data_IF_469486347524
#
_entry.id   IF_469486347524
#
_cell.length_a   1.000
_cell.length_b   1.000
_cell.length_c   1.000
_cell.angle_alpha   90.00
_cell.angle_beta   90.00
_cell.angle_gamma   90.00
#
_symmetry.space_group_name_H-M   'P 1'
#
loop_
_entity.id
_entity.type
_entity.pdbx_description
1 polymer ?
#
# COMPACT_ATOMS: atom_id res chain seq x y z
N UNK A 1 34.28 -27.35 25.04
CA UNK A 1 33.52 -26.21 24.58
C UNK A 1 33.35 -26.33 22.74
N UNK A 2 32.77 -27.30 22.36
CA UNK A 2 33.02 -26.97 20.86
C UNK A 2 31.68 -27.87 19.94
N UNK A 3 31.03 -28.65 20.94
CA UNK A 3 29.59 -28.99 20.20
C UNK A 3 27.97 -28.43 20.34
N UNK A 4 28.29 -27.50 21.09
CA UNK A 4 27.60 -26.92 21.11
C UNK A 4 27.15 -25.38 20.32
N UNK A 5 28.13 -25.65 19.15
CA UNK A 5 27.96 -23.91 18.16
C UNK A 5 27.24 -24.56 17.29
N UNK A 6 26.90 -25.66 16.88
CA UNK A 6 26.99 -26.34 14.94
C UNK A 6 25.43 -26.68 15.72
N UNK A 7 24.42 -26.82 16.55
CA UNK A 7 23.46 -27.14 16.83
C UNK A 7 22.23 -25.81 16.29
N UNK A 8 23.04 -24.66 17.11
CA UNK A 8 21.88 -23.43 16.93
C UNK A 8 22.16 -22.97 15.33
N UNK A 9 22.75 -22.93 14.46
CA UNK A 9 23.07 -22.85 13.42
C UNK A 9 22.15 -23.57 11.87
N UNK A 10 21.62 -25.14 12.55
CA UNK A 10 21.13 -25.18 11.44
C UNK A 10 19.05 -25.66 11.73
N UNK A 11 18.87 -24.35 12.83
CA UNK A 11 17.33 -24.71 13.71
C UNK A 11 16.59 -23.02 12.04
N UNK A 12 17.42 -22.31 11.49
CA UNK A 12 16.56 -21.39 11.24
C UNK A 12 16.81 -20.98 9.72
N UNK A 13 16.81 -22.70 8.93
CA UNK A 13 16.40 -22.67 7.70
C UNK A 13 15.03 -23.40 6.96
N UNK A 14 13.88 -23.43 8.10
CA UNK A 14 13.03 -24.81 7.45
C UNK A 14 11.96 -22.83 7.41
N UNK A 15 11.07 -22.51 6.72
CA UNK A 15 10.08 -21.76 6.94
C UNK A 15 10.36 -19.91 6.33
N UNK A 16 10.67 -20.25 4.87
CA UNK A 16 9.84 -18.85 4.09
C UNK A 16 9.49 -19.69 3.03
N UNK A 17 8.11 -20.34 2.46
CA UNK A 17 8.05 -20.73 1.10
C UNK A 17 6.72 -20.51 1.23
N UNK A 18 6.06 -19.58 0.62
CA UNK A 18 5.12 -19.26 -0.26
C UNK A 18 4.64 -18.00 0.10
N UNK A 19 5.03 -17.62 -0.98
CA UNK A 19 4.20 -16.81 -2.11
C UNK A 19 4.64 -16.35 -3.22
N UNK A 20 4.62 -17.62 -3.89
CA UNK A 20 4.97 -17.42 -5.31
C UNK A 20 3.32 -17.47 -6.30
N UNK A 21 2.03 -16.30 -6.38
CA UNK A 21 1.69 -16.21 -6.93
C UNK A 21 1.93 -15.58 -8.68
N UNK A 22 2.62 -16.84 -9.44
CA UNK A 22 2.61 -16.60 -11.08
C UNK A 22 1.48 -16.77 -11.46
N UNK A 23 0.66 -15.63 -11.77
CA UNK A 23 -0.70 -15.88 -12.11
C UNK A 23 0.11 -15.64 -14.04
N UNK A 24 -0.05 -16.80 -15.02
CA UNK A 24 -0.07 -16.71 -16.21
C UNK A 24 -0.04 -15.68 -17.11
N UNK A 25 0.63 -15.72 -18.21
CA UNK A 25 0.87 -14.70 -18.78
C UNK A 25 0.01 -15.26 -19.70
N UNK A 26 -1.27 -15.37 -20.27
CA UNK A 26 -2.24 -15.51 -21.64
C UNK A 26 -2.14 -14.38 -22.54
N UNK A 27 -1.34 -14.87 -23.82
CA UNK A 27 -0.88 -13.99 -24.86
C UNK A 27 -2.42 -14.49 -25.87
N UNK A 28 -2.99 -12.82 -25.97
CA UNK A 28 -3.96 -12.45 -26.88
C UNK A 28 -4.98 -13.25 -27.24
N UNK A 29 -6.32 -12.77 -28.15
CA UNK A 29 -6.46 -11.29 -28.82
C UNK A 29 -7.77 -10.25 -28.25
N UNK A 30 -7.57 -9.18 -28.71
CA UNK A 30 -8.60 -8.46 -28.01
C UNK A 30 -9.74 -8.97 -28.90
N UNK A 31 -11.19 -9.12 -28.51
CA UNK A 31 -12.38 -8.66 -28.85
C UNK A 31 -12.82 -7.22 -28.27
N UNK A 32 -12.59 -5.89 -28.99
CA UNK A 32 -13.88 -4.79 -28.47
C UNK A 32 -15.28 -5.22 -29.07
N UNK A 33 -16.23 -5.86 -27.77
CA UNK A 33 -17.61 -6.01 -27.75
C UNK A 33 -18.17 -4.41 -27.33
N UNK A 34 -18.96 -3.51 -28.13
CA UNK A 34 -19.39 -2.34 -28.09
C UNK A 34 -20.84 -2.30 -27.56
N UNK A 35 -20.85 -3.71 -27.40
CA UNK A 35 -22.59 -3.83 -26.53
C UNK A 35 -22.21 -5.26 -25.30
N UNK A 36 -21.91 -4.77 -24.41
CA UNK A 36 -22.33 -5.48 -23.02
C UNK A 36 -23.09 -4.60 -22.16
N UNK A 37 -24.23 -5.01 -22.28
CA UNK A 37 -25.22 -4.29 -21.11
C UNK A 37 -25.08 -5.05 -19.30
N UNK A 38 -24.21 -5.26 -19.34
CA UNK A 38 -23.93 -5.42 -18.04
C UNK A 38 -23.53 -4.16 -16.95
N UNK A 39 -24.64 -4.46 -16.26
CA UNK A 39 -24.77 -3.18 -15.35
C UNK A 39 -23.04 -2.93 -14.53
N UNK A 40 -22.21 -1.97 -15.21
CA UNK A 40 -21.42 -2.06 -13.93
C UNK A 40 -21.32 -1.86 -12.80
N UNK A 41 -20.81 -2.77 -12.20
CA UNK A 41 -21.42 -2.77 -10.67
C UNK A 41 -20.83 -0.79 -10.46
N UNK A 42 -21.43 -0.27 -9.86
CA UNK A 42 -20.50 1.44 -9.48
C UNK A 42 -18.97 0.85 -8.53
N UNK A 43 -17.81 0.67 -9.08
CA UNK A 43 -17.32 0.58 -8.07
C UNK A 43 -17.42 1.87 -7.19
N UNK A 44 -18.00 1.48 -5.72
CA UNK A 44 -18.06 2.34 -4.92
C UNK A 44 -16.25 2.77 -4.43
N UNK A 45 -15.99 3.90 -4.44
CA UNK A 45 -14.48 3.70 -4.13
C UNK A 45 -14.35 3.99 -2.77
N UNK A 46 -13.92 2.94 -1.97
CA UNK A 46 -13.60 2.77 -0.33
C UNK A 46 -12.93 3.72 -0.13
N UNK A 47 -11.83 4.66 -0.78
CA UNK A 47 -10.26 5.74 -0.68
C UNK A 47 -11.52 6.83 -0.41
N UNK A 48 -10.93 7.31 1.19
CA UNK A 48 -11.72 8.51 1.57
C UNK A 48 -11.12 9.68 0.89
N UNK A 49 -12.23 10.60 0.67
CA UNK A 49 -11.66 12.05 0.11
C UNK A 49 -10.62 12.58 0.68
N UNK A 50 -9.77 13.81 -0.05
CA UNK A 50 -8.53 14.15 0.04
C UNK A 50 -8.74 15.08 1.35
N UNK A 51 -7.62 14.82 1.78
CA UNK A 51 -7.38 15.61 3.32
C UNK A 51 -7.49 17.00 2.92
N UNK A 52 -8.03 17.69 3.94
CA UNK A 52 -8.10 19.63 4.14
C UNK A 52 -7.25 19.70 5.40
N UNK A 53 -7.23 19.36 6.33
CA UNK A 53 -6.79 19.71 7.26
C UNK A 53 -5.34 18.97 7.84
N UNK A 54 -4.56 19.86 7.62
CA UNK A 54 -2.84 19.40 7.79
C UNK A 54 -2.26 19.33 9.09
N UNK A 55 -3.15 19.73 10.18
CA UNK A 55 -3.16 20.32 11.40
C UNK A 55 -3.46 18.79 11.98
N UNK A 56 -4.64 18.43 11.70
CA UNK A 56 -5.53 17.32 12.32
C UNK A 56 -4.73 16.48 11.95
N UNK A 57 -4.13 16.32 10.47
CA UNK A 57 -3.37 15.38 9.81
C UNK A 57 -1.93 15.24 10.99
N UNK A 58 -0.97 16.03 10.92
CA UNK A 58 -0.11 16.25 11.79
C UNK A 58 0.05 15.42 13.20
N UNK A 59 -1.21 15.95 13.93
CA UNK A 59 -1.38 15.22 14.89
C UNK A 59 -1.81 13.89 15.33
N UNK A 60 -2.36 13.44 14.29
CA UNK A 60 -2.86 12.22 13.78
C UNK A 60 -1.71 11.33 13.50
N UNK A 61 -0.52 11.71 12.88
CA UNK A 61 0.66 11.10 12.20
C UNK A 61 1.22 11.13 13.79
N UNK A 62 1.32 12.30 14.47
CA UNK A 62 2.37 11.85 15.82
C UNK A 62 1.95 11.00 16.26
N UNK A 63 0.32 11.20 17.05
CA UNK A 63 -0.36 9.47 17.63
C UNK A 63 0.16 8.34 17.42
N UNK A 64 0.32 8.09 15.84
CA UNK A 64 0.39 7.23 15.21
C UNK A 64 1.79 6.61 15.47
N UNK A 65 3.13 7.70 15.83
CA UNK A 65 4.15 7.41 15.47
C UNK A 65 4.96 7.39 14.45
N UNK A 66 4.70 8.17 13.68
CA UNK A 66 4.68 8.74 11.94
C UNK A 66 5.48 9.32 11.91
N UNK A 67 5.34 10.33 12.65
CA UNK A 67 6.09 11.67 13.14
C UNK A 67 6.20 11.77 14.47
N UNK A 68 7.12 11.66 15.35
CA UNK A 68 8.19 11.60 16.23
C UNK A 68 8.93 12.78 16.97
N UNK A 69 9.36 12.82 18.07
CA UNK A 69 9.80 13.75 18.51
C UNK A 69 11.13 14.04 17.70
N UNK A 70 12.01 13.07 17.36
CA UNK A 70 13.04 13.21 16.97
C UNK A 70 13.34 13.88 15.73
N UNK A 71 12.30 14.17 14.97
CA UNK A 71 12.37 14.77 13.71
C UNK A 71 12.56 16.35 13.62
N UNK A 72 13.05 17.11 12.66
CA UNK A 72 12.81 18.43 13.07
C UNK A 72 11.49 18.76 12.30
N UNK A 73 11.42 19.93 12.24
CA UNK A 73 10.15 20.94 11.99
C UNK A 73 9.87 20.39 9.94
N UNK A 74 10.95 20.23 9.31
CA UNK A 74 11.30 19.94 8.00
C UNK A 74 10.46 18.53 7.66
N UNK A 75 11.08 17.78 8.88
CA UNK A 75 11.06 16.22 7.96
C UNK A 75 9.60 16.21 8.92
N UNK A 76 8.91 16.48 9.49
CA UNK A 76 7.56 16.46 10.21
C UNK A 76 6.62 16.94 9.04
N UNK A 77 6.91 18.04 8.30
CA UNK A 77 6.53 18.54 7.10
C UNK A 77 6.46 17.85 5.89
N UNK A 78 7.88 17.08 5.71
CA UNK A 78 7.88 15.90 4.05
C UNK A 78 7.08 14.82 4.33
N UNK A 79 6.76 14.59 5.90
CA UNK A 79 6.24 13.44 6.02
C UNK A 79 4.49 13.44 5.96
N UNK A 80 4.11 14.38 6.66
CA UNK A 80 2.73 14.82 5.77
C UNK A 80 2.72 15.23 4.69
N UNK A 81 3.28 15.97 3.62
CA UNK A 81 3.43 16.03 2.38
C UNK A 81 3.04 14.87 1.71
N UNK A 82 3.51 13.41 1.79
CA UNK A 82 3.91 12.56 1.37
C UNK A 82 2.92 11.67 1.86
N UNK A 83 2.21 12.07 2.89
CA UNK A 83 1.71 11.14 3.06
C UNK A 83 0.02 11.26 2.62
N UNK A 84 -0.10 12.58 2.26
CA UNK A 84 -1.19 13.81 1.63
C UNK A 84 -1.11 13.10 0.17
N UNK A 85 0.05 13.04 -0.52
CA UNK A 85 0.07 12.50 -1.60
C UNK A 85 -0.21 11.50 -1.90
N UNK A 86 -0.03 10.52 -1.37
CA UNK A 86 -0.24 8.81 -1.26
C UNK A 86 -2.10 8.45 -1.15
N UNK A 87 -2.41 9.64 -0.06
CA UNK A 87 -3.61 9.34 -0.20
C UNK A 87 -4.62 9.97 -1.38
N UNK A 88 -4.02 10.93 -1.85
CA UNK A 88 -4.78 11.21 -3.34
C UNK A 88 -4.07 10.59 -4.44
N UNK A 89 -3.43 10.01 -4.63
CA UNK A 89 -3.22 8.78 -5.51
C UNK A 89 -4.15 7.80 -5.54
N UNK A 90 -4.14 7.31 -4.22
CA UNK A 90 -4.74 6.17 -4.14
C UNK A 90 -6.31 6.81 -4.04
N UNK A 91 -7.06 7.54 -4.09
CA UNK A 91 -8.32 8.41 -4.15
C UNK A 91 -8.29 8.60 -6.21
N UNK A 92 -7.70 9.01 -6.72
CA UNK A 92 -7.59 8.68 -7.95
C UNK A 92 -7.69 7.56 -8.88
N UNK A 93 -6.35 6.85 -8.51
CA UNK A 93 -6.21 5.50 -8.60
C UNK A 93 -7.84 4.45 -9.01
N UNK A 94 -8.60 5.16 -7.80
CA UNK A 94 -9.91 4.10 -7.36
C UNK A 94 -10.34 4.92 -8.87
N UNK A 95 -10.53 6.15 -8.80
CA UNK A 95 -11.60 6.88 -9.49
C UNK A 95 -11.87 6.38 -11.20
N UNK A 96 -10.02 6.02 -11.38
CA UNK A 96 -10.36 5.69 -12.65
C UNK A 96 -10.57 4.13 -13.01
N UNK A 97 -10.32 3.25 -11.92
CA UNK A 97 -10.77 1.56 -11.83
C UNK A 97 -12.43 2.06 -11.86
N UNK A 98 -13.05 2.94 -11.02
CA UNK A 98 -14.63 2.68 -11.12
C UNK A 98 -15.58 3.29 -12.41
N UNK A 99 -14.75 3.90 -13.32
CA UNK A 99 -14.76 4.64 -15.18
C UNK A 99 -15.00 3.08 -15.86
#
# INVERSE_FOLDING_TARGET
>A
MKVSLLVFVFLSFVFVSACNSRSQEIEQPAVTDPHSDVPRKDILCSSTPPIKDTAKLEANLKQRGLITEQMTEIEAEAVVIEYIRKRQQAFQDCKKGSQ
#
